data_IF_777179212679
#
_entry.id   IF_777179212679
#
_cell.length_a   1.000
_cell.length_b   1.000
_cell.length_c   1.000
_cell.angle_alpha   90.00
_cell.angle_beta   90.00
_cell.angle_gamma   90.00
#
_symmetry.space_group_name_H-M   'P 1'
#
loop_
_entity.id
_entity.type
_entity.pdbx_description
1 polymer ?
#
# COMPACT_ATOMS: atom_id res chain seq x y z
N UNK A 1 -2.15 -24.45 11.23
CA UNK A 1 -1.02 -23.57 10.94
C UNK A 1 -1.45 -22.42 10.73
N UNK A 2 -1.51 -21.16 11.62
CA UNK A 2 -1.24 -19.89 10.47
C UNK A 2 -0.60 -19.47 9.87
N UNK A 3 -1.14 -19.02 8.68
CA UNK A 3 -0.34 -18.42 7.52
C UNK A 3 -0.09 -17.37 7.28
N UNK A 4 1.26 -17.09 6.80
CA UNK A 4 1.56 -15.46 6.94
C UNK A 4 1.40 -14.56 5.89
N UNK A 5 0.30 -14.18 5.87
CA UNK A 5 -0.52 -13.43 4.36
C UNK A 5 0.56 -11.95 3.63
N UNK A 6 0.80 -11.72 2.68
CA UNK A 6 1.79 -10.42 2.37
C UNK A 6 0.98 -10.13 1.40
N UNK A 7 0.84 -8.22 1.10
CA UNK A 7 0.25 -7.93 -0.24
C UNK A 7 0.63 -9.03 -1.60
N UNK A 8 1.76 -9.01 -1.98
CA UNK A 8 2.31 -10.06 -2.97
C UNK A 8 1.11 -11.19 -3.08
N UNK A 9 0.63 -11.90 -2.15
CA UNK A 9 -0.07 -13.67 -1.95
C UNK A 9 -1.57 -12.42 -2.32
N UNK A 10 -2.06 -11.59 -1.99
CA UNK A 10 -3.25 -11.19 -3.16
C UNK A 10 -3.44 -10.80 -4.27
N UNK A 11 -1.92 -10.41 -4.63
CA UNK A 11 -1.88 -9.97 -6.19
C UNK A 11 -1.66 -11.41 -7.19
N UNK A 12 -1.32 -12.32 -6.27
CA UNK A 12 -0.93 -13.86 -7.27
C UNK A 12 -2.47 -14.60 -7.04
N UNK A 13 -2.69 -14.12 -6.05
CA UNK A 13 -4.18 -15.11 -5.93
C UNK A 13 -5.60 -14.61 -6.71
N UNK A 14 -5.65 -13.47 -6.92
CA UNK A 14 -6.43 -12.63 -8.01
C UNK A 14 -5.82 -12.89 -9.50
N UNK A 15 -4.49 -13.15 -9.37
CA UNK A 15 -4.28 -13.39 -11.09
C UNK A 15 -4.58 -15.13 -11.00
N UNK A 16 -4.45 -15.59 -10.32
CA UNK A 16 -4.71 -17.08 -10.67
C UNK A 16 -6.37 -17.20 -10.62
N UNK A 17 -7.25 -16.59 -9.98
CA UNK A 17 -8.62 -16.82 -10.23
C UNK A 17 -9.03 -16.04 -11.42
N UNK A 18 -8.35 -15.13 -12.23
CA UNK A 18 -8.45 -14.36 -13.49
C UNK A 18 -8.36 -15.75 -14.42
N UNK A 19 -6.96 -16.41 -14.36
CA UNK A 19 -6.64 -17.41 -15.46
C UNK A 19 -7.39 -18.79 -15.35
N UNK A 20 -7.97 -18.91 -14.28
CA UNK A 20 -8.76 -20.24 -13.99
C UNK A 20 -10.18 -19.72 -14.96
N UNK A 21 -10.50 -18.56 -14.19
CA UNK A 21 -11.81 -18.36 -15.72
C UNK A 21 -11.73 -18.44 -17.06
N UNK A 22 -10.74 -17.95 -17.24
CA UNK A 22 -10.59 -18.38 -18.80
C UNK A 22 -10.70 -20.49 -18.84
N UNK A 23 -9.85 -20.46 -18.55
CA UNK A 23 -9.47 -21.78 -18.25
C UNK A 23 -10.96 -22.70 -18.25
N UNK A 24 -11.90 -21.91 -17.54
CA UNK A 24 -13.53 -22.43 -17.39
C UNK A 24 -13.73 -22.25 -18.81
N UNK A 25 -14.00 -20.93 -19.24
CA UNK A 25 -14.18 -20.56 -20.37
C UNK A 25 -13.84 -21.56 -21.48
N UNK A 26 -12.63 -21.63 -21.50
CA UNK A 26 -12.17 -22.49 -22.70
C UNK A 26 -12.41 -24.27 -22.76
N UNK A 27 -11.84 -24.98 -21.48
CA UNK A 27 -11.98 -26.59 -21.67
C UNK A 27 -13.34 -27.02 -20.40
N UNK A 28 -14.05 -25.82 -19.97
CA UNK A 28 -15.01 -26.14 -19.24
C UNK A 28 -14.46 -26.14 -17.64
N UNK A 29 -15.58 -26.42 -16.58
CA UNK A 29 -15.24 -26.39 -15.29
C UNK A 29 -14.93 -27.68 -14.95
N UNK A 30 -14.71 -28.85 -15.71
CA UNK A 30 -14.27 -29.92 -15.49
C UNK A 30 -12.56 -30.23 -15.28
N UNK A 31 -12.12 -29.40 -16.18
CA UNK A 31 -10.69 -28.96 -16.24
C UNK A 31 -10.09 -28.35 -14.95
N UNK A 32 -10.75 -27.49 -14.45
CA UNK A 32 -10.61 -27.39 -13.01
C UNK A 32 -10.74 -27.83 -11.97
N UNK A 33 -11.72 -28.78 -12.09
CA UNK A 33 -12.32 -29.44 -10.94
C UNK A 33 -10.99 -30.97 -11.02
N UNK A 34 -10.49 -31.00 -11.51
CA UNK A 34 -9.73 -32.18 -11.91
C UNK A 34 -7.71 -31.70 -11.19
N UNK A 35 -7.66 -30.59 -12.18
CA UNK A 35 -6.31 -29.95 -11.77
C UNK A 35 -6.59 -29.70 -10.07
N UNK A 36 -7.69 -28.94 -9.84
CA UNK A 36 -7.22 -28.71 -8.40
C UNK A 36 -7.67 -30.06 -7.04
N UNK A 37 -7.87 -30.90 -7.93
CA UNK A 37 -8.29 -31.93 -6.91
C UNK A 37 -7.38 -32.71 -6.77
N UNK A 38 -6.88 -33.12 -8.22
CA UNK A 38 -5.60 -34.01 -8.26
C UNK A 38 -4.43 -32.98 -7.65
N UNK A 39 -4.24 -31.97 -7.64
CA UNK A 39 -3.37 -31.33 -6.69
C UNK A 39 -3.34 -31.28 -5.35
N UNK A 40 -5.04 -31.20 -4.72
CA UNK A 40 -5.02 -31.55 -3.35
C UNK A 40 -4.70 -32.96 -2.94
N UNK A 41 -5.04 -34.03 -3.64
CA UNK A 41 -4.79 -35.07 -3.19
C UNK A 41 -3.06 -35.68 -2.88
N UNK A 42 -2.43 -34.84 -4.22
CA UNK A 42 -1.44 -35.48 -4.96
C UNK A 42 -0.35 -34.52 -3.55
N UNK A 43 -0.27 -33.33 -3.41
CA UNK A 43 0.28 -32.43 -2.78
C UNK A 43 0.01 -32.24 -1.72
N UNK A 44 -1.28 -31.79 -1.17
CA UNK A 44 -1.70 -30.78 -0.45
C UNK A 44 -2.11 -31.84 1.00
N UNK A 45 -3.16 -32.98 0.54
CA UNK A 45 -3.45 -34.05 1.69
C UNK A 45 -2.12 -34.53 2.09
N UNK A 46 -1.01 -34.80 2.09
CA UNK A 46 0.07 -35.75 2.42
C UNK A 46 0.28 -34.54 3.69
N UNK A 47 0.53 -33.75 3.46
CA UNK A 47 1.16 -32.53 4.05
C UNK A 47 0.13 -32.22 5.83
N UNK A 48 -1.40 -32.85 5.30
CA UNK A 48 -2.30 -32.47 7.13
C UNK A 48 -1.41 -33.60 7.47
N UNK A 49 -1.84 -33.42 9.18
CA UNK A 49 -2.25 -34.50 10.50
C UNK A 49 -3.22 -35.01 9.92
N UNK A 50 -3.43 -36.20 10.26
CA UNK A 50 -4.21 -37.27 10.48
C UNK A 50 -5.61 -36.36 11.17
N UNK A 51 -6.66 -36.81 11.07
CA UNK A 51 -7.92 -36.34 11.47
C UNK A 51 -8.02 -35.69 11.96
N UNK A 52 -7.04 -34.12 11.71
CA UNK A 52 -6.96 -32.61 11.40
C UNK A 52 -7.79 -32.31 10.54
N UNK A 53 -9.44 -31.37 10.57
CA UNK A 53 -9.86 -30.33 9.65
C UNK A 53 -8.94 -29.40 9.31
N UNK A 54 -8.58 -29.12 8.02
CA UNK A 54 -7.49 -27.86 7.49
C UNK A 54 -8.13 -26.34 7.82
N UNK A 55 -7.19 -25.71 7.82
CA UNK A 55 -7.90 -24.08 7.76
C UNK A 55 -8.46 -24.05 6.72
N UNK A 56 -9.12 -23.20 6.53
CA UNK A 56 -9.51 -22.53 4.83
C UNK A 56 -8.41 -21.65 4.79
N UNK A 57 -7.58 -20.67 5.47
CA UNK A 57 -6.82 -19.67 5.05
C UNK A 57 -5.25 -20.57 4.79
N UNK A 58 -4.98 -21.54 5.53
CA UNK A 58 -3.96 -22.43 5.19
C UNK A 58 -4.38 -23.55 3.76
N UNK A 59 -5.30 -24.04 3.32
CA UNK A 59 -5.28 -24.33 2.01
C UNK A 59 -5.56 -23.77 0.84
N UNK A 60 -6.00 -22.46 1.08
CA UNK A 60 -5.76 -21.41 0.12
C UNK A 60 -4.49 -21.18 -0.24
N UNK A 61 -3.84 -20.74 0.83
CA UNK A 61 -2.46 -20.58 1.00
C UNK A 61 -1.61 -21.69 0.53
N UNK A 62 -1.47 -22.74 0.99
CA UNK A 62 -1.07 -24.18 0.00
C UNK A 62 -1.06 -24.38 -1.49
N UNK A 63 -2.36 -24.22 -1.59
CA UNK A 63 -2.92 -24.32 -3.23
C UNK A 63 -2.19 -23.07 -4.14
N UNK A 64 -2.35 -21.69 -3.13
CA UNK A 64 -1.42 -20.70 -3.78
C UNK A 64 0.09 -20.61 -4.32
N UNK A 65 0.58 -21.50 -3.26
CA UNK A 65 2.11 -21.92 -2.94
C UNK A 65 2.29 -22.82 -4.36
N UNK A 66 1.44 -23.95 -4.58
CA UNK A 66 1.60 -24.94 -5.76
C UNK A 66 1.31 -24.34 -7.34
N UNK A 67 0.24 -23.66 -7.00
CA UNK A 67 0.01 -22.55 -8.69
C UNK A 67 1.40 -21.95 -8.51
N UNK A 68 1.44 -21.56 -7.46
CA UNK A 68 3.70 -20.07 -7.49
C UNK A 68 4.17 -21.60 -8.57
N UNK A 69 4.57 -22.88 -7.67
CA UNK A 69 5.87 -23.46 -7.99
C UNK A 69 5.57 -24.22 -9.68
N UNK A 70 3.88 -24.65 -9.78
CA UNK A 70 3.80 -24.91 -10.90
C UNK A 70 4.26 -23.98 -12.57
N UNK A 71 3.23 -22.63 -11.74
CA UNK A 71 3.81 -21.75 -13.41
C UNK A 71 5.26 -21.67 -13.30
N UNK A 72 6.03 -21.37 -12.45
CA UNK A 72 7.95 -21.45 -12.84
C UNK A 72 8.31 -22.40 -12.93
N UNK A 73 7.87 -23.84 -12.69
CA UNK A 73 8.39 -24.33 -13.44
C UNK A 73 7.92 -24.83 -15.16
N UNK A 74 7.11 -24.48 -15.62
CA UNK A 74 6.41 -23.96 -17.12
C UNK A 74 7.46 -22.96 -17.46
N UNK A 75 7.89 -22.45 -16.78
CA UNK A 75 8.67 -20.69 -17.57
C UNK A 75 10.09 -21.15 -17.32
N UNK A 76 10.36 -22.25 -16.52
CA UNK A 76 12.06 -22.61 -16.40
C UNK A 76 12.81 -21.86 -14.90
N UNK A 77 12.27 -21.47 -13.86
CA UNK A 77 12.25 -20.61 -12.72
C UNK A 77 11.85 -19.08 -13.19
N UNK A 78 11.72 -18.63 -14.36
CA UNK A 78 11.56 -17.01 -14.38
C UNK A 78 10.02 -17.04 -14.70
N UNK A 79 9.10 -17.44 -13.80
CA UNK A 79 7.59 -17.13 -14.23
C UNK A 79 7.41 -15.83 -13.74
N UNK A 80 6.89 -15.13 -14.17
CA UNK A 80 6.36 -13.58 -14.11
C UNK A 80 5.37 -13.50 -13.31
N UNK A 81 5.27 -13.13 -12.05
CA UNK A 81 3.82 -12.89 -11.31
C UNK A 81 3.65 -11.63 -10.77
N UNK A 82 2.33 -11.20 -10.85
CA UNK A 82 1.98 -9.56 -10.14
C UNK A 82 2.49 -10.00 -8.87
N UNK A 83 2.80 -10.54 -7.86
CA UNK A 83 3.30 -10.18 -6.71
C UNK A 83 4.76 -10.47 -6.92
N UNK A 84 5.59 -10.97 -7.71
CA UNK A 84 7.01 -10.97 -7.44
C UNK A 84 7.38 -9.75 -8.18
N UNK A 85 6.63 -9.00 -9.00
CA UNK A 85 6.91 -7.95 -9.79
C UNK A 85 6.45 -7.13 -8.45
N UNK A 86 5.84 -6.46 -7.71
CA UNK A 86 5.16 -5.64 -6.87
C UNK A 86 6.20 -5.89 -5.44
N UNK A 87 7.18 -7.39 -5.16
CA UNK A 87 8.31 -7.48 -4.46
C UNK A 87 9.52 -6.56 -5.33
N UNK A 88 9.65 -6.87 -6.17
CA UNK A 88 10.93 -6.17 -6.78
C UNK A 88 11.00 -4.75 -7.12
N UNK A 89 9.21 -4.17 -7.28
CA UNK A 89 9.28 -2.94 -7.90
C UNK A 89 9.08 -1.96 -6.54
N UNK A 90 8.26 -2.53 -5.10
CA UNK A 90 8.05 -1.91 -4.21
C UNK A 90 9.61 -1.84 -3.71
N UNK A 91 10.37 -2.68 -3.42
CA UNK A 91 11.49 -2.46 -2.88
C UNK A 91 12.65 -1.88 -3.66
N UNK A 92 12.52 -1.54 -4.74
CA UNK A 92 13.45 -0.67 -5.99
C UNK A 92 12.74 0.88 -5.61
N UNK A 93 11.38 1.01 -5.15
CA UNK A 93 10.95 2.31 -4.67
C UNK A 93 11.27 3.03 -3.62
N UNK A 94 11.49 1.44 -2.40
CA UNK A 94 11.61 2.14 -1.11
C UNK A 94 13.01 2.49 -1.11
N UNK A 95 14.29 2.07 -1.47
CA UNK A 95 15.87 2.16 -2.12
C UNK A 95 15.97 3.60 -2.99
N UNK A 96 15.10 3.90 -4.03
CA UNK A 96 15.30 5.26 -4.21
C UNK A 96 14.70 5.94 -3.70
N UNK A 97 13.40 5.99 -3.44
CA UNK A 97 12.70 7.18 -2.95
C UNK A 97 13.78 7.40 -0.97
N UNK A 98 14.06 6.49 -0.46
CA UNK A 98 15.08 6.97 0.66
C UNK A 98 16.61 7.69 0.23
N UNK A 99 17.39 7.25 -1.07
CA UNK A 99 17.80 7.77 -1.81
C UNK A 99 17.74 9.05 -2.25
N UNK A 100 16.62 9.52 -3.13
CA UNK A 100 16.02 10.70 -3.22
C UNK A 100 15.89 11.57 -2.13
N UNK A 101 15.30 10.82 -1.07
CA UNK A 101 15.10 12.01 -0.24
C UNK A 101 16.05 12.38 1.04
N UNK A 102 17.44 11.49 1.05
CA UNK A 102 18.19 11.58 2.04
C UNK A 102 19.09 12.33 0.96
N UNK A 103 19.04 12.36 -0.46
CA UNK A 103 20.11 13.84 -1.25
C UNK A 103 19.81 14.38 -1.14
N UNK A 104 18.19 14.60 -1.51
CA UNK A 104 17.06 15.99 -1.49
C UNK A 104 17.29 16.76 0.48
N UNK A 105 17.65 15.93 1.05
CA UNK A 105 17.75 16.93 2.47
C UNK A 105 19.18 17.43 2.47
N UNK A 106 19.99 16.12 2.40
CA UNK A 106 21.21 16.61 2.16
C UNK A 106 21.58 18.30 1.91
N UNK A 107 21.08 17.78 0.14
CA UNK A 107 21.22 19.24 -0.67
C UNK A 107 20.37 20.87 -0.07
N UNK A 108 19.72 20.61 0.35
CA UNK A 108 18.86 21.60 0.54
C UNK A 108 20.05 22.25 2.04
N UNK A 109 19.73 21.40 2.59
CA UNK A 109 20.84 21.78 3.96
C UNK A 109 22.51 22.32 3.35
N UNK A 110 22.99 21.59 2.45
CA UNK A 110 24.18 21.97 1.93
C UNK A 110 23.82 23.37 1.46
N UNK A 111 23.04 23.62 0.78
CA UNK A 111 22.73 24.80 0.09
C UNK A 111 22.56 25.81 1.40
N UNK A 112 21.72 25.71 2.23
CA UNK A 112 21.61 26.47 2.96
C UNK A 112 22.64 26.41 3.91
N UNK A 113 23.67 25.70 4.38
CA UNK A 113 25.00 26.36 5.13
C UNK A 113 25.72 26.54 4.36
N UNK A 114 26.23 26.27 2.94
CA UNK A 114 26.98 27.00 2.46
C UNK A 114 27.43 28.23 2.99
N UNK A 115 28.14 28.63 3.47
CA UNK A 115 29.14 29.72 4.37
C UNK A 115 29.70 30.52 3.41
N UNK A 116 29.71 31.52 3.07
CA UNK A 116 30.75 32.14 1.97
C UNK A 116 31.97 33.49 3.37
N UNK A 117 32.21 33.38 4.56
CA UNK A 117 32.37 33.66 5.21
C UNK A 117 31.63 35.42 5.67
N UNK A 118 31.14 35.88 4.80
CA UNK A 118 30.88 37.18 4.88
C UNK A 118 29.46 37.26 6.31
N UNK A 119 28.65 36.29 6.25
CA UNK A 119 27.63 36.48 6.68
C UNK A 119 27.52 34.93 7.77
N UNK A 120 26.95 35.54 9.06
CA UNK A 120 26.63 34.01 9.95
C UNK A 120 25.15 33.52 9.62
N UNK A 121 25.15 32.07 9.53
CA UNK A 121 24.29 31.33 9.55
C UNK A 121 22.63 31.21 9.96
N UNK A 122 22.00 32.35 9.42
CA UNK A 122 20.38 32.30 10.26
C UNK A 122 19.74 31.01 10.45
N UNK A 123 19.27 31.58 12.15
CA UNK A 123 18.77 30.17 13.02
C UNK A 123 17.53 30.10 12.61
N UNK A 124 16.49 31.14 12.89
CA UNK A 124 15.67 31.67 12.65
C UNK A 124 14.88 30.86 11.50
N UNK A 125 15.56 31.37 10.25
CA UNK A 125 15.30 31.26 9.33
C UNK A 125 15.48 29.30 8.91
N UNK A 126 16.74 28.88 9.58
CA UNK A 126 16.91 27.64 9.21
C UNK A 126 15.87 26.73 10.25
N UNK A 127 15.08 27.08 11.07
CA UNK A 127 13.94 26.26 12.11
C UNK A 127 12.92 26.37 11.22
N UNK A 128 12.72 27.87 10.64
CA UNK A 128 11.26 27.82 9.46
C UNK A 128 11.31 26.99 8.68
N UNK A 129 12.30 26.72 7.65
CA UNK A 129 12.65 25.89 6.69
C UNK A 129 12.30 24.73 6.85
N UNK A 130 13.58 24.13 8.03
CA UNK A 130 13.73 22.84 8.00
C UNK A 130 13.09 21.95 9.28
N UNK A 131 12.48 22.42 10.67
CA UNK A 131 11.58 22.57 11.54
C UNK A 131 10.01 22.79 11.12
N UNK A 132 9.99 23.94 10.96
CA UNK A 132 8.43 24.61 10.94
C UNK A 132 8.03 24.14 10.29
N UNK A 133 8.55 23.98 8.35
CA UNK A 133 7.71 23.46 7.09
C UNK A 133 7.46 21.80 7.44
N UNK A 134 8.04 21.13 8.27
CA UNK A 134 8.03 19.90 8.18
C UNK A 134 7.10 19.57 9.36
N UNK A 135 6.90 20.17 10.51
CA UNK A 135 5.22 20.28 11.55
C UNK A 135 4.59 20.29 10.95
N UNK A 136 4.20 21.59 9.92
CA UNK A 136 3.08 21.91 9.18
C UNK A 136 2.50 20.98 8.26
N UNK A 137 4.21 20.55 7.15
CA UNK A 137 3.09 19.28 6.73
C UNK A 137 3.09 17.46 7.73
N UNK A 138 3.42 17.98 9.05
CA UNK A 138 2.83 16.83 9.68
C UNK A 138 1.62 17.08 9.96
N UNK A 139 1.11 18.02 10.74
CA UNK A 139 -0.38 19.10 11.00
C UNK A 139 -1.51 18.74 9.31
N UNK A 140 -0.54 19.01 8.59
CA UNK A 140 -1.68 19.04 7.32
C UNK A 140 -1.70 17.33 6.68
N UNK A 141 -1.01 16.60 7.48
CA UNK A 141 -1.10 14.95 7.27
C UNK A 141 -2.31 14.48 8.33
N UNK A 142 -2.05 14.90 9.34
CA UNK A 142 -3.35 14.96 10.77
C UNK A 142 -4.51 15.46 10.25
N UNK A 143 -4.82 16.55 10.18
CA UNK A 143 -5.94 17.64 9.92
C UNK A 143 -6.76 16.67 7.82
N UNK A 144 -5.52 16.07 7.44
CA UNK A 144 -6.62 15.18 6.30
C UNK A 144 -6.99 14.10 6.57
N UNK A 145 -6.26 13.46 7.47
CA UNK A 145 -6.85 12.13 7.91
C UNK A 145 -7.72 12.44 8.97
N UNK A 146 -7.78 13.55 9.97
CA UNK A 146 -9.18 13.54 10.49
C UNK A 146 -10.29 14.03 10.09
N UNK A 147 -10.21 15.29 9.33
CA UNK A 147 -11.17 15.53 8.20
C UNK A 147 -11.80 14.25 7.20
N UNK A 148 -11.48 12.91 6.64
CA UNK A 148 -11.30 12.43 5.71
C UNK A 148 -12.48 11.30 6.80
N UNK A 149 -11.58 11.18 8.36
CA UNK A 149 -12.85 10.47 8.84
C UNK A 149 -13.96 10.88 9.08
N UNK A 150 -14.13 12.40 9.26
CA UNK A 150 -15.39 12.70 9.66
C UNK A 150 -16.06 12.50 8.43
N UNK A 151 -15.38 12.67 7.29
CA UNK A 151 -16.49 12.75 6.11
C UNK A 151 -17.25 11.64 5.76
N UNK A 152 -16.55 10.57 6.10
CA UNK A 152 -16.88 9.14 5.43
C UNK A 152 -16.20 8.72 4.42
N UNK A 153 -15.03 9.76 4.35
CA UNK A 153 -14.83 9.98 2.48
C UNK A 153 -14.10 8.59 2.48
N UNK A 154 -13.50 7.01 1.92
CA UNK A 154 -12.76 6.59 1.53
C UNK A 154 -11.29 7.00 0.74
N UNK A 155 -10.21 6.74 1.26
CA UNK A 155 -8.89 6.71 0.41
C UNK A 155 -9.38 6.86 -0.80
N UNK A 156 -10.07 6.10 -1.52
CA UNK A 156 -10.86 5.87 -2.91
C UNK A 156 -10.39 6.96 -3.50
N UNK A 157 -10.90 8.33 -2.80
CA UNK A 157 -11.44 10.08 -3.58
C UNK A 157 -9.91 10.44 -3.94
N UNK A 158 -9.03 9.87 -3.04
CA UNK A 158 -7.62 10.59 -3.25
C UNK A 158 -7.31 11.21 -4.47
N UNK A 159 -7.02 11.98 -5.02
CA UNK A 159 -6.56 12.74 -6.35
C UNK A 159 -4.87 12.35 -6.05
N UNK A 160 -4.50 12.21 -5.00
CA UNK A 160 -2.82 11.93 -5.10
C UNK A 160 -2.83 10.36 -5.04
N UNK A 161 -3.86 9.67 -4.30
CA UNK A 161 -4.07 8.35 -4.69
C UNK A 161 -4.38 7.67 -6.42
N UNK A 162 -4.93 8.45 -6.72
CA UNK A 162 -5.28 8.54 -8.21
C UNK A 162 -3.77 8.75 -9.11
N UNK A 163 -3.27 9.88 -8.60
CA UNK A 163 -2.12 9.99 -9.52
C UNK A 163 -0.75 9.31 -9.02
N UNK A 164 -0.25 8.65 -7.99
CA UNK A 164 0.53 8.07 -7.45
C UNK A 164 -0.09 6.43 -8.45
N UNK A 165 -1.20 6.04 -8.44
CA UNK A 165 -1.34 4.92 -9.17
C UNK A 165 -1.62 5.05 -10.50
N UNK A 166 -1.42 6.49 -10.97
CA UNK A 166 -1.06 6.66 -12.42
C UNK A 166 0.48 6.89 -12.29
N UNK A 167 1.02 7.17 -12.18
CA UNK A 167 2.74 7.43 -11.88
C UNK A 167 2.94 5.79 -11.55
N UNK A 168 2.43 5.09 -10.83
CA UNK A 168 2.60 3.86 -10.57
C UNK A 168 2.33 2.68 -11.92
N UNK A 169 1.43 3.21 -12.27
CA UNK A 169 0.91 2.13 -13.79
C UNK A 169 1.87 2.71 -14.59
N UNK A 170 2.27 4.45 -14.88
CA UNK A 170 3.19 4.80 -15.88
C UNK A 170 4.58 4.27 -15.66
N UNK A 171 4.85 4.30 -14.30
CA UNK A 171 6.09 3.36 -14.24
C UNK A 171 6.20 1.82 -14.10
N UNK A 172 4.93 1.00 -14.36
CA UNK A 172 5.15 -0.33 -14.51
C UNK A 172 5.19 -0.63 -16.10
N UNK A 173 4.50 0.36 -16.73
CA UNK A 173 4.10 0.38 -18.23
C UNK A 173 5.51 1.12 -18.43
N UNK A 174 6.68 1.41 -18.32
CA UNK A 174 7.66 2.06 -18.98
C UNK A 174 8.75 0.96 -18.56
N UNK A 175 8.62 0.33 -17.71
CA UNK A 175 9.44 -0.78 -17.30
C UNK A 175 9.34 -2.11 -17.85
N UNK A 176 8.32 -1.88 -18.97
CA UNK A 176 8.21 -2.70 -19.81
C UNK A 176 9.05 -3.24 -21.13
N UNK A 177 10.34 -2.12 -21.23
CA UNK A 177 11.42 -2.54 -21.93
C UNK A 177 12.32 -3.34 -21.12
N UNK A 178 11.89 -3.92 -20.41
CA UNK A 178 13.06 -4.95 -19.57
C UNK A 178 12.49 -6.51 -19.33
N UNK A 179 11.48 -6.33 -19.77
CA UNK A 179 10.85 -8.43 -20.03
C UNK A 179 9.26 -8.59 -20.00
N UNK A 180 8.70 -7.19 -20.40
CA UNK A 180 7.47 -7.36 -20.71
C UNK A 180 6.53 -7.62 -22.23
N UNK A 181 7.68 -6.88 -23.07
CA UNK A 181 7.62 -7.43 -24.65
C UNK A 181 7.75 -8.85 -24.76
N UNK A 182 8.02 -9.40 -24.20
CA UNK A 182 8.44 -10.75 -24.40
C UNK A 182 7.07 -11.20 -23.97
N UNK A 183 6.28 -10.91 -23.39
CA UNK A 183 5.21 -11.70 -22.86
C UNK A 183 3.78 -11.58 -23.94
N UNK A 184 3.76 -13.01 -24.24
CA UNK A 184 2.16 -13.13 -24.78
C UNK A 184 0.82 -11.99 -24.57
N UNK A 185 0.42 -11.56 -25.52
CA UNK A 185 -1.05 -10.76 -25.51
C UNK A 185 -2.22 -11.25 -24.47
N UNK A 186 -2.27 -11.76 -24.06
CA UNK A 186 -2.79 -12.54 -23.62
C UNK A 186 -3.06 -12.39 -21.75
N UNK A 187 -0.89 -13.30 -21.54
CA UNK A 187 -0.75 -13.10 -20.21
C UNK A 187 -0.89 -11.55 -20.00
N UNK A 188 -0.46 -10.41 -20.43
CA UNK A 188 -0.13 -9.29 -20.45
C UNK A 188 -1.43 -8.32 -20.19
N UNK A 189 -2.89 -8.63 -20.18
CA UNK A 189 -4.20 -8.45 -20.31
C UNK A 189 -4.70 -9.08 -18.88
N UNK A 190 -4.12 -10.40 -18.30
CA UNK A 190 -4.70 -10.92 -17.34
C UNK A 190 -3.93 -10.23 -15.97
N UNK A 191 -2.43 -10.00 -16.25
CA UNK A 191 -1.35 -8.89 -15.68
C UNK A 191 -1.94 -7.91 -14.86
N UNK A 192 -2.78 -6.50 -16.53
CA UNK A 192 -3.28 -6.00 -15.83
C UNK A 192 -4.80 -5.99 -15.21
N UNK A 193 -5.86 -6.78 -15.52
CA UNK A 193 -6.79 -7.23 -15.21
C UNK A 193 -6.52 -7.52 -13.13
N UNK A 194 -5.74 -8.44 -12.91
CA UNK A 194 -5.49 -8.43 -11.52
C UNK A 194 -5.24 -7.36 -10.81
N UNK A 195 -4.16 -6.72 -11.35
CA UNK A 195 -3.76 -5.26 -10.39
C UNK A 195 -5.58 -4.35 -10.41
N UNK A 196 -5.89 -4.56 -11.59
CA UNK A 196 -7.40 -4.14 -11.85
C UNK A 196 -8.22 -4.52 -10.43
N UNK A 197 -8.65 -5.83 -10.47
CA UNK A 197 -9.31 -6.50 -9.96
C UNK A 197 -8.94 -6.25 -8.32
N UNK A 198 -7.72 -6.16 -7.71
CA UNK A 198 -7.16 -6.21 -6.66
C UNK A 198 -7.70 -4.30 -5.77
N UNK A 199 -7.56 -3.34 -7.27
CA UNK A 199 -7.77 -1.94 -6.74
C UNK A 199 -9.21 -1.75 -6.83
N UNK A 200 -10.29 -2.36 -7.84
CA UNK A 200 -11.69 -2.38 -7.93
C UNK A 200 -12.33 -2.65 -6.89
N UNK A 201 -11.39 -4.35 -6.16
CA UNK A 201 -13.00 -5.05 -5.74
C UNK A 201 -12.46 -4.29 -3.85
N UNK A 202 -12.67 -3.26 -4.07
CA UNK A 202 -12.34 -1.98 -2.97
C UNK A 202 -12.86 -2.47 -1.39
N UNK A 203 -13.75 -3.36 -1.20
CA UNK A 203 -14.54 -3.44 0.32
C UNK A 203 -13.44 -4.33 0.98
N UNK A 204 -12.88 -5.02 0.59
CA UNK A 204 -11.56 -6.34 1.08
C UNK A 204 -10.40 -5.73 1.07
N UNK A 205 -9.71 -5.35 -0.21
CA UNK A 205 -8.04 -4.96 -0.71
C UNK A 205 -8.11 -3.57 -0.70
N UNK A 206 -8.70 -2.68 -0.77
CA UNK A 206 -8.69 -1.22 -0.96
C UNK A 206 -8.40 -0.41 -0.08
N UNK A 207 -8.18 -0.50 1.33
CA UNK A 207 -7.82 0.04 2.43
C UNK A 207 -6.18 -0.74 2.84
N UNK A 208 -5.84 -1.88 2.16
CA UNK A 208 -4.65 -2.50 2.08
C UNK A 208 -3.40 -1.92 1.28
N UNK A 209 -3.47 -1.42 0.51
CA UNK A 209 -2.92 -0.74 -0.71
C UNK A 209 -2.57 0.59 -0.35
N UNK A 210 -3.44 1.35 0.84
CA UNK A 210 -2.68 2.60 1.28
C UNK A 210 -1.95 2.57 2.05
N UNK A 211 -1.48 1.71 2.67
CA UNK A 211 -0.17 1.68 4.10
C UNK A 211 0.80 1.42 2.94
N UNK A 212 1.56 0.81 2.05
CA UNK A 212 2.30 0.76 1.10
C UNK A 212 3.08 2.39 1.21
N UNK A 213 2.08 2.59 0.69
CA UNK A 213 2.40 4.65 0.38
C UNK A 213 2.49 5.17 1.24
N UNK A 214 1.44 5.13 2.48
CA UNK A 214 1.74 5.93 3.42
C UNK A 214 3.14 5.76 4.34
N UNK A 215 3.86 4.34 4.16
CA UNK A 215 5.19 4.23 4.22
C UNK A 215 6.12 4.22 3.49
N UNK A 216 5.88 4.60 2.21
CA UNK A 216 7.23 5.13 1.47
C UNK A 216 7.13 6.61 1.86
N UNK A 217 5.87 7.27 2.15
CA UNK A 217 5.75 9.15 2.56
C UNK A 217 6.79 9.05 3.86
N UNK A 218 6.80 8.05 5.16
CA UNK A 218 7.28 8.51 6.31
C UNK A 218 8.72 8.12 5.76
N UNK A 219 9.11 7.17 5.27
CA UNK A 219 10.54 6.35 5.20
C UNK A 219 11.19 7.65 4.35
N UNK A 220 11.01 8.83 3.20
CA UNK A 220 10.77 9.99 2.69
C UNK A 220 11.62 10.88 3.62
N UNK A 221 10.21 10.87 4.67
CA UNK A 221 10.20 12.19 5.70
C UNK A 221 11.51 11.66 6.94
N UNK A 222 11.85 10.20 7.07
CA UNK A 222 13.04 10.14 7.96
C UNK A 222 14.34 10.04 7.29
N UNK A 223 14.42 9.51 5.65
CA UNK A 223 15.75 9.52 5.25
C UNK A 223 15.92 11.23 4.65
N UNK A 224 15.10 11.58 4.84
CA UNK A 224 15.15 13.52 4.47
C UNK A 224 16.30 13.87 5.98
N UNK A 225 15.33 13.94 7.38
CA UNK A 225 15.92 13.93 8.35
C UNK A 225 17.01 13.50 8.52
N UNK A 226 18.01 12.55 7.96
CA UNK A 226 19.46 12.13 7.73
C UNK A 226 20.33 12.69 7.34
N UNK A 227 19.53 13.01 5.86
CA UNK A 227 20.31 13.84 4.85
C UNK A 227 20.47 15.13 5.21
N UNK A 228 19.67 15.85 6.38
CA UNK A 228 19.95 17.11 6.78
C UNK A 228 21.03 17.34 8.15
N UNK A 229 20.25 16.05 8.95
CA UNK A 229 21.44 15.85 10.15
C UNK A 229 22.95 15.62 9.61
N UNK A 230 23.05 14.71 8.87
CA UNK A 230 24.19 14.49 8.15
C UNK A 230 25.03 15.97 7.90
N UNK A 231 24.79 16.37 6.85
CA UNK A 231 24.94 17.86 6.71
C UNK A 231 25.19 18.84 7.65
N UNK A 232 24.68 19.14 8.75
CA UNK A 232 24.58 20.08 9.32
C UNK A 232 25.66 19.45 10.31
N UNK A 233 25.98 18.36 10.81
CA UNK A 233 27.34 17.32 11.66
C UNK A 233 28.25 17.86 10.60
N UNK A 234 28.37 17.09 9.48
CA UNK A 234 29.62 17.73 8.76
C UNK A 234 29.93 18.89 8.74
N UNK A 235 29.10 19.96 8.30
CA UNK A 235 29.35 21.19 8.13
C UNK A 235 29.78 21.73 9.78
N UNK A 236 29.14 21.28 10.45
CA UNK A 236 29.87 22.04 12.40
C UNK A 236 31.20 21.26 12.68
N UNK A 237 31.37 20.04 12.20
CA UNK A 237 32.71 19.78 12.35
C UNK A 237 33.74 20.21 10.95
N UNK A 238 33.40 20.19 10.24
CA UNK A 238 34.45 20.59 9.18
C UNK A 238 34.93 22.65 8.65
N UNK A 239 33.90 22.77 9.36
CA UNK A 239 33.77 24.97 9.16
C UNK A 239 33.22 25.43 10.68
N UNK A 240 34.13 26.43 10.87
CA UNK A 240 33.77 27.43 11.89
C UNK A 240 32.26 27.58 11.43
N UNK A 241 30.86 27.00 12.02
CA UNK A 241 29.91 27.51 11.59
C UNK A 241 29.22 29.10 12.57
N UNK A 242 29.50 29.90 12.04
CA UNK A 242 28.77 30.78 12.92
C UNK A 242 26.98 31.21 12.71
N UNK A 243 26.36 30.43 13.79
CA UNK A 243 24.88 30.81 13.79
C UNK A 243 24.23 31.85 15.02
N UNK A 244 23.62 32.46 14.38
CA UNK A 244 22.70 33.57 15.13
C UNK A 244 21.79 33.47 14.62
N UNK A 245 20.67 34.59 15.43
CA UNK A 245 19.53 35.16 14.73
C UNK A 245 19.16 36.35 14.66
N UNK A 246 17.95 36.29 13.80
CA UNK A 246 17.57 37.50 12.98
C UNK A 246 16.30 38.11 13.03
N UNK A 247 14.96 38.68 12.81
CA UNK A 247 13.82 39.23 12.93
C UNK A 247 13.47 40.56 12.29
N UNK A 248 12.51 40.37 11.42
CA UNK A 248 12.51 41.58 11.05
C UNK A 248 11.76 41.95 11.54
N UNK A 249 10.97 41.31 12.81
CA UNK A 249 10.35 41.94 13.73
C UNK A 249 11.26 42.34 15.00
N UNK A 250 11.36 43.35 15.79
CA UNK A 250 12.07 43.55 16.43
C UNK A 250 11.34 42.85 17.95
N UNK A 251 11.71 41.66 17.97
CA UNK A 251 11.59 40.75 19.22
C UNK A 251 12.79 41.08 19.81
N UNK A 252 12.26 41.03 21.26
CA UNK A 252 13.33 41.22 22.35
C UNK A 252 14.38 39.27 22.46
N UNK A 253 15.37 39.95 23.18
CA UNK A 253 16.14 38.80 23.29
C UNK A 253 15.76 37.78 24.23
N UNK A 254 15.14 38.29 25.41
CA UNK A 254 14.54 37.40 26.18
C UNK A 254 13.65 36.40 25.77
N UNK A 255 12.20 37.03 24.44
CA UNK A 255 11.26 36.67 24.54
C UNK A 255 12.03 35.11 23.58
N UNK A 256 12.45 34.99 22.56
CA UNK A 256 14.01 34.52 21.88
C UNK A 256 14.07 33.31 22.85
N UNK A 257 14.88 33.65 23.87
CA UNK A 257 15.53 33.00 25.30
C UNK A 257 14.17 32.04 25.60
N UNK A 258 13.03 32.85 26.12
CA UNK A 258 12.14 31.80 26.87
C UNK A 258 11.26 30.65 25.32
N UNK A 259 11.73 31.51 24.29
CA UNK A 259 10.93 30.36 23.45
C UNK A 259 11.67 29.15 22.87
N UNK A 260 13.29 29.68 23.16
CA UNK A 260 13.91 28.23 22.60
C UNK A 260 14.46 27.57 24.17
N UNK A 261 13.89 27.99 25.07
CA UNK A 261 13.91 27.28 26.10
C UNK A 261 12.61 26.33 26.28
N UNK A 262 11.40 27.09 25.85
CA UNK A 262 10.14 25.87 25.28
C UNK A 262 9.95 25.10 24.36
N UNK A 263 11.09 25.54 23.30
CA UNK A 263 11.21 24.44 22.55
C UNK A 263 11.83 23.27 22.90
N UNK A 264 12.68 23.99 23.62
CA UNK A 264 13.92 22.81 24.22
C UNK A 264 13.31 21.71 25.37
N UNK A 265 11.81 21.98 25.46
CA UNK A 265 11.57 21.28 26.63
C UNK A 265 11.74 19.66 26.98
N UNK A 266 11.00 18.99 25.41
CA UNK A 266 11.65 17.64 25.04
C UNK A 266 12.84 16.59 25.53
N UNK A 267 13.61 17.67 25.39
CA UNK A 267 14.94 16.93 25.61
C UNK A 267 15.84 17.64 26.62
N UNK A 268 15.81 18.55 27.06
CA UNK A 268 16.64 19.65 28.35
C UNK A 268 16.43 18.90 29.25
N UNK A 269 14.95 17.65 29.81
CA UNK A 269 15.47 17.73 31.59
C UNK A 269 16.11 16.34 31.10
N UNK A 270 16.53 16.14 30.13
CA UNK A 270 17.40 14.79 30.12
C UNK A 270 18.60 14.87 29.43
N UNK A 271 18.94 15.85 29.24
CA UNK A 271 20.92 15.98 28.37
C UNK A 271 20.72 17.53 29.07
N UNK A 272 20.30 17.96 29.90
CA UNK A 272 20.84 19.39 30.56
C UNK A 272 20.57 20.96 29.93
N UNK A 273 20.54 21.95 30.28
CA UNK A 273 21.00 23.34 29.83
C UNK A 273 21.62 23.74 28.79
N UNK A 274 23.18 23.20 28.60
CA UNK A 274 23.69 23.39 27.47
C UNK A 274 23.38 22.58 26.00
N UNK A 275 22.17 22.05 26.37
CA UNK A 275 21.48 21.58 24.78
C UNK A 275 21.38 22.78 24.19
N UNK A 276 20.94 24.05 24.44
CA UNK A 276 20.35 25.14 23.92
C UNK A 276 21.16 26.17 24.00
N UNK A 277 21.24 27.49 23.68
CA UNK A 277 21.38 28.56 24.01
C UNK A 277 20.95 29.69 24.75
N UNK A 278 21.78 29.53 25.82
CA UNK A 278 21.02 30.34 26.92
C UNK A 278 21.07 32.33 26.76
N UNK A 279 20.27 33.06 27.90
CA UNK A 279 20.26 34.38 27.35
C UNK A 279 21.36 35.21 26.83
N UNK A 280 22.81 35.19 27.54
CA UNK A 280 23.85 35.89 27.13
C UNK A 280 24.17 35.16 25.51
N UNK A 281 24.33 34.14 25.49
CA UNK A 281 24.64 33.81 24.08
C UNK A 281 23.65 34.09 22.81
N UNK A 282 22.17 34.25 23.17
CA UNK A 282 21.35 34.88 22.67
C UNK A 282 21.13 36.01 22.28
N UNK A 283 21.84 36.97 23.06
CA UNK A 283 22.09 38.31 23.28
C UNK A 283 23.08 38.54 22.46
N UNK A 284 24.47 37.88 22.43
CA UNK A 284 25.82 37.90 21.47
C UNK A 284 25.57 37.25 20.30
N UNK A 285 24.33 36.69 19.80
CA UNK A 285 24.02 35.99 18.49
C UNK A 285 23.14 36.78 17.98
N UNK A 286 22.78 37.74 18.25
CA UNK A 286 21.59 38.83 17.81
C UNK A 286 22.53 39.23 16.37
N UNK A 287 22.25 39.06 14.96
CA UNK A 287 22.16 39.84 14.13
C UNK A 287 21.88 40.89 13.31
N UNK A 288 22.41 42.01 13.75
CA UNK A 288 21.98 43.38 13.47
C UNK A 288 22.28 44.15 12.15
N UNK A 289 21.99 43.86 10.74
CA UNK A 289 21.84 44.48 9.37
C UNK A 289 22.83 45.82 9.22
N UNK A 290 22.68 46.53 10.15
CA UNK A 290 23.27 48.13 10.73
C UNK A 290 24.73 47.71 11.44
N UNK A 291 24.96 47.27 12.16
CA UNK A 291 25.93 47.27 12.84
C UNK A 291 27.26 46.78 12.12
N UNK A 292 27.39 45.57 11.37
CA UNK A 292 28.41 45.26 10.67
C UNK A 292 28.06 43.72 11.81
N UNK A 293 29.18 42.66 11.26
CA UNK A 293 28.85 41.33 11.82
C UNK A 293 29.96 41.44 12.86
N UNK A 294 30.86 42.25 12.97
CA UNK A 294 32.31 42.18 13.85
C UNK A 294 32.08 42.46 15.31
N UNK A 295 30.47 42.40 15.53
CA UNK A 295 30.82 42.48 17.34
C UNK A 295 30.25 40.85 18.11
N UNK A 296 30.45 40.17 17.08
CA UNK A 296 29.84 38.12 17.59
C UNK A 296 30.80 37.82 17.79
N UNK A 297 30.67 37.26 19.06
CA UNK A 297 31.60 36.73 19.65
C UNK A 297 31.73 34.71 19.54
N UNK A 298 32.52 34.60 18.81
CA UNK A 298 32.81 33.12 17.76
C UNK A 298 31.64 32.48 19.08
N UNK A 299 32.51 32.35 20.59
CA UNK A 299 31.68 30.83 21.77
C UNK A 299 29.92 30.97 21.19
N UNK A 300 29.73 32.16 21.42
CA UNK A 300 28.06 32.15 21.51
C UNK A 300 27.19 31.57 20.21
N UNK A 301 27.87 31.77 19.26
CA UNK A 301 27.49 31.56 17.62
C UNK A 301 27.38 29.93 17.60
N UNK A 302 28.31 29.36 18.26
CA UNK A 302 28.63 27.42 18.43
C UNK A 302 27.23 27.42 19.02
N UNK A 303 27.07 27.83 20.27
CA UNK A 303 25.34 27.50 21.09
C UNK A 303 24.88 26.68 20.46
N UNK A 304 24.24 26.90 19.08
CA UNK A 304 23.01 26.59 18.57
C UNK A 304 22.73 25.61 17.75
N UNK A 305 24.13 24.83 17.55
CA UNK A 305 24.37 23.50 16.63
C UNK A 305 23.21 22.62 17.53
N UNK A 306 23.65 22.42 18.75
CA UNK A 306 22.94 21.08 19.61
C UNK A 306 21.31 21.33 19.30
N UNK A 307 20.94 22.42 19.78
CA UNK A 307 19.59 22.96 19.90
C UNK A 307 19.28 22.66 18.74
N UNK A 308 19.56 22.91 17.12
CA UNK A 308 19.28 22.46 15.71
C UNK A 308 19.18 21.08 15.74
N UNK A 309 20.23 20.68 16.12
CA UNK A 309 20.18 18.71 15.81
C UNK A 309 18.77 18.32 17.01
N UNK A 310 18.58 18.82 17.84
CA UNK A 310 17.99 18.27 18.69
C UNK A 310 16.25 18.56 18.02
N UNK A 311 16.21 19.95 18.15
CA UNK A 311 14.80 19.91 17.20
C UNK A 311 14.61 19.34 15.94
N UNK A 312 15.57 18.82 15.05
CA UNK A 312 15.40 17.77 13.93
C UNK A 312 15.00 16.86 14.72
N UNK A 313 15.67 16.24 15.39
CA UNK A 313 15.52 14.75 15.76
C UNK A 313 14.05 14.88 16.46
N UNK A 314 14.09 15.58 17.69
CA UNK A 314 12.58 15.51 18.30
C UNK A 314 11.39 15.93 17.64
N UNK A 315 11.48 16.67 16.80
CA UNK A 315 10.18 17.67 16.01
C UNK A 315 10.06 17.41 14.22
N UNK A 316 11.19 16.42 13.83
CA UNK A 316 10.57 15.89 12.80
C UNK A 316 11.15 14.73 12.55
N UNK A 317 11.79 13.97 12.86
CA UNK A 317 12.94 12.65 12.83
C UNK A 317 11.79 11.44 13.65
N UNK A 318 11.62 11.80 14.96
CA UNK A 318 10.68 11.06 15.98
C UNK A 318 9.30 10.90 15.79
N UNK A 319 8.88 11.92 15.53
CA UNK A 319 7.14 12.01 14.91
C UNK A 319 7.44 10.92 13.64
N UNK A 320 7.92 11.37 12.84
CA UNK A 320 7.95 10.21 11.57
C UNK A 320 8.10 8.69 11.83
N UNK A 321 9.21 8.90 13.12
CA UNK A 321 9.64 7.30 13.10
C UNK A 321 8.00 6.76 13.86
N UNK A 322 7.53 6.89 14.42
CA UNK A 322 6.40 6.81 15.53
C UNK A 322 5.21 6.87 14.26
N UNK A 323 5.14 7.62 13.15
CA UNK A 323 4.13 7.33 12.51
C UNK A 323 4.23 6.09 11.32
N UNK A 324 5.39 6.16 11.08
CA UNK A 324 6.03 4.77 10.35
C UNK A 324 5.98 3.38 11.04
N UNK A 325 6.38 3.53 12.21
CA UNK A 325 5.87 2.10 12.79
C UNK A 325 4.55 2.00 13.26
N UNK A 326 3.64 3.31 13.39
CA UNK A 326 1.92 3.14 13.48
C UNK A 326 1.70 2.07 12.31
N UNK A 327 2.10 2.87 11.06
CA UNK A 327 2.09 2.17 9.80
C UNK A 327 2.29 0.78 9.43
N UNK A 328 3.67 0.68 9.96
CA UNK A 328 3.68 -0.70 9.74
C UNK A 328 2.60 -1.94 10.39
N UNK A 329 2.48 -1.73 11.97
CA UNK A 329 1.71 -2.04 12.87
C UNK A 329 0.04 -2.13 11.84
N UNK A 330 -0.43 -1.05 11.47
CA UNK A 330 -1.88 -0.77 11.05
C UNK A 330 -1.71 -1.84 9.56
N UNK A 331 -1.09 -1.67 8.97
CA UNK A 331 -0.91 -2.68 7.85
C UNK A 331 -1.09 -4.41 8.09
N UNK A 332 0.16 -4.49 9.30
CA UNK A 332 0.01 -6.02 9.62
C UNK A 332 -1.71 -6.18 10.59
N UNK A 333 -2.04 -5.36 10.94
CA UNK A 333 -3.69 -5.40 11.67
C UNK A 333 -4.52 -6.24 10.15
N UNK A 334 -4.49 -4.52 9.27
CA UNK A 334 -5.32 -5.09 7.83
C UNK A 334 -4.87 -6.09 7.24
N UNK A 335 -4.34 -6.58 7.28
CA UNK A 335 -3.96 -8.21 6.32
C UNK A 335 -4.16 -8.87 7.38
N UNK A 336 -4.39 -8.69 9.19
CA UNK A 336 -5.15 -9.98 9.66
C UNK A 336 -6.48 -10.07 9.57
N UNK A 337 -7.29 -8.98 9.46
CA UNK A 337 -8.69 -9.12 9.27
C UNK A 337 -9.26 -9.17 8.13
N UNK A 338 -8.46 -10.00 6.94
CA UNK A 338 -9.06 -10.35 5.39
C UNK A 338 -9.63 -11.46 5.58
N UNK A 339 -10.83 -11.00 5.48
CA UNK A 339 -12.30 -12.71 5.25
C UNK A 339 -12.11 -13.23 4.16
N UNK A 340 -11.36 -14.69 4.14
CA UNK A 340 -11.15 -15.63 3.35
C UNK A 340 -12.72 -16.90 2.39
N UNK A 341 -13.89 -15.90 2.66
CA UNK A 341 -15.64 -16.42 3.15
C UNK A 341 -16.16 -15.63 1.86
N UNK A 342 -15.19 -15.31 0.43
CA UNK A 342 -15.51 -14.69 -0.91
C UNK A 342 -16.11 -16.00 -1.24
N UNK A 343 -16.97 -15.82 -2.37
CA UNK A 343 -17.39 -16.46 -3.33
C UNK A 343 -16.27 -17.24 -4.23
N UNK A 344 -15.23 -16.49 -5.04
CA UNK A 344 -14.15 -17.45 -5.65
C UNK A 344 -13.56 -18.13 -4.47
N UNK A 345 -13.19 -17.84 -3.31
CA UNK A 345 -12.56 -18.34 -2.24
C UNK A 345 -13.31 -20.24 -1.94
N UNK A 346 -14.71 -19.85 -1.81
CA UNK A 346 -15.26 -20.95 -1.49
C UNK A 346 -15.56 -22.18 -2.91
N UNK A 347 -15.03 -21.60 -3.40
CA UNK A 347 -15.96 -22.26 -4.95
C UNK A 347 -14.29 -22.70 -5.34
N UNK A 348 -13.29 -22.72 -4.84
CA UNK A 348 -11.72 -23.27 -4.63
C UNK A 348 -11.67 -24.04 -3.36
N UNK A 349 -11.99 -23.68 -2.18
CA UNK A 349 -12.49 -24.73 -1.36
C UNK A 349 -12.75 -26.32 -1.88
N UNK A 350 -14.27 -25.46 -2.48
CA UNK A 350 -15.26 -27.11 -2.92
C UNK A 350 -14.80 -27.35 -4.15
N UNK A 351 -13.66 -27.32 -4.74
CA UNK A 351 -13.03 -27.32 -5.79
C UNK A 351 -11.91 -28.59 -5.16
N UNK A 352 -10.96 -27.97 -4.43
CA UNK A 352 -10.15 -28.99 -3.32
C UNK A 352 -10.74 -30.16 -2.84
N UNK A 353 -11.31 -29.97 -2.31
CA UNK A 353 -12.17 -31.17 -0.92
C UNK A 353 -13.02 -32.30 -1.60
N UNK A 354 -14.55 -31.66 -2.55
CA UNK A 354 -15.06 -32.27 -2.79
C UNK A 354 -14.75 -33.94 -3.25
N UNK A 355 -15.06 -34.85 -2.77
CA UNK A 355 -14.95 -36.03 -3.35
C UNK A 355 -15.27 -36.30 -4.89
N UNK A 356 -14.44 -37.27 -5.61
CA UNK A 356 -15.35 -37.44 -7.13
C UNK A 356 -16.13 -38.30 -6.85
N UNK A 357 -17.37 -38.17 -7.35
CA UNK A 357 -18.76 -39.15 -7.29
C UNK A 357 -18.55 -39.51 -8.89
N UNK A 358 -17.51 -40.82 -8.94
CA UNK A 358 -17.52 -41.44 -10.24
C UNK A 358 -19.10 -42.04 -10.15
N UNK A 359 -20.14 -41.92 -10.77
CA UNK A 359 -21.49 -42.53 -10.86
C UNK A 359 -20.70 -43.17 -12.02
N UNK A 360 -19.99 -44.61 -11.61
CA UNK A 360 -19.78 -45.95 -12.78
C UNK A 360 -21.30 -46.11 -12.55
N UNK A 361 -21.92 -45.74 -13.90
CA UNK A 361 -23.03 -46.75 -14.22
C UNK A 361 -21.88 -48.15 -14.43
N UNK A 362 -22.41 -49.45 -13.26
CA UNK A 362 -22.62 -50.39 -13.49
C UNK A 362 -24.03 -50.92 -14.19
N UNK A 363 -23.38 -50.47 -15.55
CA UNK A 363 -24.80 -51.41 -16.42
C UNK A 363 -24.52 -52.62 -15.65
N UNK A 364 -25.15 -53.33 -14.81
CA UNK A 364 -24.93 -54.66 -14.22
C UNK A 364 -25.99 -55.05 -15.45
N UNK A 365 -24.94 -56.02 -16.83
CA UNK A 365 -25.89 -56.24 -17.88
C UNK A 365 -26.29 -57.85 -16.79
N UNK A 366 -27.46 -57.61 -16.50
CA UNK A 366 -28.34 -58.92 -15.79
C UNK A 366 -28.68 -59.01 -17.27
N UNK A 367 -28.37 -60.40 -18.07
CA UNK A 367 -28.89 -60.67 -19.34
C UNK A 367 -30.95 -60.85 -19.16
N UNK A 368 -31.36 -60.02 -18.90
CA UNK A 368 -32.66 -59.75 -19.39
C UNK A 368 -32.87 -59.07 -19.97
N UNK A 369 -33.76 -59.78 -21.71
CA UNK A 369 -33.90 -58.98 -22.98
C UNK A 369 -34.43 -57.72 -22.57
N UNK A 370 -34.05 -56.62 -22.72
CA UNK A 370 -34.87 -55.42 -23.07
C UNK A 370 -36.05 -55.49 -23.62
N UNK A 371 -37.47 -56.13 -22.74
CA UNK A 371 -38.56 -56.45 -23.99
C UNK A 371 -39.33 -54.48 -24.19
N UNK A 372 -38.88 -54.38 -25.40
CA UNK A 372 -39.31 -52.99 -26.35
C UNK A 372 -41.00 -52.73 -25.82
N UNK A 373 -41.62 -51.54 -25.23
CA UNK A 373 -42.63 -51.70 -24.92
C UNK A 373 -43.60 -52.11 -26.74
N UNK A 374 -44.32 -53.09 -26.18
CA UNK A 374 -45.12 -53.87 -27.62
C UNK A 374 -45.75 -52.29 -27.93
N UNK A 375 -45.80 -52.37 -29.55
CA UNK A 375 -46.71 -51.41 -30.30
C UNK A 375 -48.21 -51.80 -30.31
N UNK A 376 -48.73 -51.33 -29.32
CA UNK A 376 -50.44 -51.30 -29.53
C UNK A 376 -50.85 -49.66 -28.58
N UNK A 377 -52.43 -49.26 -28.93
CA UNK A 377 -52.61 -48.08 -29.02
C UNK A 377 -52.06 -47.46 -29.63
N UNK A 378 -52.71 -47.41 -30.79
CA UNK A 378 -53.41 -46.29 -30.98
C UNK A 378 -54.81 -46.76 -32.39
N UNK A 379 -55.44 -46.64 -32.09
CA UNK A 379 -56.61 -47.40 -33.39
C UNK A 379 -58.15 -46.14 -32.48
N UNK A 380 -58.22 -45.18 -33.26
CA UNK A 380 -59.60 -44.37 -32.97
C UNK A 380 -59.60 -42.94 -32.24
N UNK A 381 -58.94 -41.92 -32.54
CA UNK A 381 -59.70 -40.69 -32.29
C UNK A 381 -59.60 -40.09 -33.21
N UNK A 382 -60.57 -39.59 -33.78
CA UNK A 382 -60.63 -38.59 -35.06
C UNK A 382 -60.15 -37.42 -34.77
N UNK A 383 -59.36 -36.76 -35.76
CA UNK A 383 -58.56 -35.61 -36.11
C UNK A 383 -59.67 -34.43 -36.22
N UNK A 384 -59.96 -33.21 -35.56
CA UNK A 384 -60.65 -31.92 -35.79
C UNK A 384 -59.60 -31.11 -36.50
N UNK A 385 -59.89 -30.75 -37.75
CA UNK A 385 -59.08 -29.13 -37.99
C UNK A 385 -59.69 -28.07 -37.44
N UNK A 386 -58.38 -27.30 -37.11
CA UNK A 386 -58.33 -26.15 -36.79
C UNK A 386 -57.02 -25.47 -36.20
N UNK A 387 -56.43 -24.60 -36.09
CA UNK A 387 -55.26 -24.44 -35.19
C UNK A 387 -56.23 -23.04 -34.25
N UNK A 388 -56.11 -23.37 -32.95
CA UNK A 388 -56.43 -22.41 -31.82
C UNK A 388 -55.26 -21.61 -31.39
N UNK A 389 -55.14 -20.61 -31.74
CA UNK A 389 -54.17 -19.10 -31.62
C UNK A 389 -54.07 -19.31 -30.03
N UNK A 390 -53.25 -19.29 -28.83
CA UNK A 390 -52.88 -18.71 -27.89
C UNK A 390 -53.01 -17.47 -28.02
N UNK A 391 -53.57 -16.76 -26.99
CA UNK A 391 -53.34 -15.76 -26.77
C UNK A 391 -52.57 -14.94 -25.54
N UNK A 392 -51.00 -14.49 -26.00
CA UNK A 392 -50.18 -13.94 -25.19
C UNK A 392 -50.99 -12.63 -24.32
N UNK A 393 -51.23 -12.53 -23.11
CA UNK A 393 -51.61 -11.15 -22.01
C UNK A 393 -50.69 -10.33 -21.52
N UNK A 394 -50.37 -9.02 -22.63
CA UNK A 394 -49.38 -8.52 -22.56
C UNK A 394 -49.62 -7.48 -21.23
N UNK A 395 -49.19 -7.55 -20.16
CA UNK A 395 -49.39 -6.97 -18.77
C UNK A 395 -48.67 -5.67 -19.06
N UNK A 396 -49.76 -4.52 -19.17
CA UNK A 396 -49.24 -3.06 -19.75
C UNK A 396 -49.08 -2.81 -18.26
N UNK A 397 -47.72 -2.27 -17.42
CA UNK A 397 -47.40 -1.91 -15.82
C UNK A 397 -48.00 -0.25 -16.03
N UNK A 398 -48.93 0.03 -15.52
CA UNK A 398 -49.51 1.54 -15.78
C UNK A 398 -48.40 2.80 -14.70
N UNK A 399 -47.54 3.71 -15.20
CA UNK A 399 -47.34 4.26 -14.78
C UNK A 399 -47.91 5.42 -14.03
N UNK A 400 -47.85 5.26 -12.24
CA UNK A 400 -48.21 6.44 -11.99
C UNK A 400 -47.74 7.47 -11.53
N UNK A 401 -48.50 8.32 -11.85
CA UNK A 401 -48.14 10.28 -11.87
C UNK A 401 -48.82 10.55 -10.84
N UNK A 402 -47.86 11.68 -9.70
CA UNK A 402 -48.65 12.03 -8.80
C UNK A 402 -48.02 13.50 -9.07
N UNK A 403 -48.24 14.74 -9.42
CA UNK A 403 -48.25 15.75 -8.98
C UNK A 403 -49.28 16.13 -7.87
N UNK A 404 -49.55 17.69 -6.65
CA UNK A 404 -48.88 18.09 -6.73
C UNK A 404 -49.31 18.80 -4.82
N UNK A 405 -48.41 19.62 -5.21
CA UNK A 405 -48.84 21.06 -3.98
C UNK A 405 -48.57 20.90 -2.37
N UNK A 406 -48.14 21.22 -1.56
CA UNK A 406 -48.14 22.61 -0.96
C UNK A 406 -46.47 22.72 0.01
#
# INVERSE_FOLDING_TARGET
>A
MKSLWRIPDFLDLEFFFIQDRELEEEQGITALRDRDRNLYLDTIEPQLDEGVEPDREWLIHRWLQERRSLENQQYGGHALLPGRMWYELYGLFWSLFSFLAMASGAGLAWSFLSYSGAQPVNVSLFFIVFVGGQICALLALLFIWGFRKVRGSDLRSSLILSLVNKGLNSVLFKIRKYGVESMESSRRSQFAAALAAVHTRGKGYGTMFSWPLFLLFQLFGIAFNFGVLGILLVKVASSDLAFGWQSTIQLSSQFVADLVQWIAVPWAWLLGSSTYPDLNQIQGSRMILKDGFYHLTSSDLVSWWPFLCLAICCYCLLPRIVLFMAGTFGRKKSLAHISFHRPDHNQLLHRLLSPRLETSLKTKTDGRPIIAPAEQWYDDAQIPDHPKTIPVKIVKQKRGKTGDSA
#
